data_IF_154745588425
#
_entry.id   IF_154745588425
#
_cell.length_a   1.000
_cell.length_b   1.000
_cell.length_c   1.000
_cell.angle_alpha   90.00
_cell.angle_beta   90.00
_cell.angle_gamma   90.00
#
_symmetry.space_group_name_H-M   'P 1'
#
loop_
_entity.id
_entity.type
_entity.pdbx_description
1 polymer ?
#
# COMPACT_ATOMS: atom_id res chain seq x y z
N UNK A 1 2.41 5.23 36.25
CA UNK A 1 3.82 5.01 35.17
C UNK A 1 3.83 6.08 35.58
N UNK A 2 5.19 5.85 36.33
CA UNK A 2 6.28 7.28 36.57
C UNK A 2 6.89 7.18 35.18
N UNK A 3 6.87 8.80 35.10
CA UNK A 3 7.96 9.42 33.40
C UNK A 3 9.50 8.71 33.46
N UNK A 4 9.78 8.02 32.23
CA UNK A 4 10.83 7.72 31.67
C UNK A 4 12.49 8.42 32.24
N UNK A 5 12.82 7.71 32.62
CA UNK A 5 14.48 8.34 33.11
C UNK A 5 15.19 8.74 31.56
N UNK A 6 16.24 9.73 31.67
CA UNK A 6 16.93 10.16 29.95
C UNK A 6 17.65 8.75 29.75
N UNK A 7 18.30 7.35 30.30
CA UNK A 7 18.41 6.64 29.27
C UNK A 7 17.78 5.82 29.12
N UNK A 8 16.29 5.61 29.43
CA UNK A 8 15.35 4.86 28.16
C UNK A 8 14.48 5.78 27.58
N UNK A 9 14.63 7.11 27.41
CA UNK A 9 14.23 7.97 26.80
C UNK A 9 15.26 7.98 25.18
N UNK A 10 16.31 7.74 25.73
CA UNK A 10 17.24 7.46 24.28
C UNK A 10 17.35 6.07 23.99
N UNK A 11 17.26 5.01 24.64
CA UNK A 11 16.85 3.83 24.16
C UNK A 11 15.39 3.76 23.19
N UNK A 12 14.41 4.47 23.67
CA UNK A 12 13.33 4.01 23.20
C UNK A 12 13.46 5.43 21.80
N UNK A 13 14.24 6.26 21.93
CA UNK A 13 14.77 6.90 20.33
C UNK A 13 15.42 5.72 19.71
N UNK A 14 16.05 5.04 19.71
CA UNK A 14 16.93 4.40 18.86
C UNK A 14 16.57 3.02 18.61
N UNK A 15 15.35 2.47 19.39
CA UNK A 15 14.15 1.85 19.05
C UNK A 15 13.31 2.03 18.34
N UNK A 16 12.90 3.57 18.13
CA UNK A 16 12.13 4.11 17.39
C UNK A 16 12.85 4.36 16.20
N UNK A 17 13.97 5.00 15.77
CA UNK A 17 14.93 4.86 14.82
C UNK A 17 15.08 3.98 14.12
N UNK A 18 15.47 3.02 14.64
CA UNK A 18 15.78 1.49 14.23
C UNK A 18 14.38 0.80 13.03
N UNK A 19 13.47 1.00 14.13
CA UNK A 19 11.79 0.70 13.56
C UNK A 19 11.67 1.68 12.15
N UNK A 20 12.40 2.99 12.46
CA UNK A 20 11.75 3.60 10.83
C UNK A 20 12.76 3.31 9.53
N UNK A 21 13.86 3.00 10.52
CA UNK A 21 15.49 2.48 9.72
C UNK A 21 15.20 0.98 8.46
N UNK A 22 14.41 0.25 10.00
CA UNK A 22 14.17 -1.12 8.93
C UNK A 22 13.08 -1.12 8.13
N UNK A 23 13.29 -0.70 6.38
CA UNK A 23 12.77 -0.14 5.23
C UNK A 23 11.28 -0.31 5.48
N UNK A 24 10.74 0.78 5.89
CA UNK A 24 8.71 0.53 5.49
C UNK A 24 8.55 -0.47 4.91
N UNK A 25 8.13 -1.95 5.78
CA UNK A 25 8.13 -2.95 5.09
C UNK A 25 7.32 -2.84 3.77
N UNK A 26 7.63 -3.31 2.35
CA UNK A 26 6.85 -3.26 1.22
C UNK A 26 5.41 -4.06 1.29
N UNK A 27 4.73 -3.99 2.29
CA UNK A 27 3.94 -4.26 3.08
C UNK A 27 2.83 -3.25 3.61
N UNK A 28 3.63 -1.92 3.97
CA UNK A 28 3.14 -0.81 4.50
C UNK A 28 2.54 0.04 3.63
N UNK A 29 1.05 0.66 3.78
CA UNK A 29 0.18 1.30 3.04
C UNK A 29 -0.32 2.39 4.35
N UNK A 30 -0.10 3.55 4.17
CA UNK A 30 -0.43 5.02 4.97
C UNK A 30 -2.25 4.79 4.26
N UNK A 31 -2.55 4.69 5.70
CA UNK A 31 -4.23 5.48 5.71
C UNK A 31 -4.20 6.85 6.03
N UNK A 32 -5.05 7.12 5.53
CA UNK A 32 -5.51 8.56 5.82
C UNK A 32 -6.26 8.87 7.07
N UNK A 33 -6.31 10.05 7.56
CA UNK A 33 -7.31 10.13 8.81
C UNK A 33 -8.27 10.74 8.55
N UNK A 34 -8.94 11.47 8.10
CA UNK A 34 -9.99 12.21 7.69
C UNK A 34 -10.95 10.79 7.35
N UNK A 35 -12.06 10.75 8.01
CA UNK A 35 -12.79 9.83 7.89
C UNK A 35 -13.38 9.78 6.53
N UNK A 36 -13.64 10.47 5.73
CA UNK A 36 -14.09 10.50 4.71
C UNK A 36 -12.84 9.57 3.42
N UNK A 37 -11.71 10.25 3.31
CA UNK A 37 -10.87 9.65 2.77
C UNK A 37 -10.84 8.22 2.77
N UNK A 38 -10.77 8.02 4.54
CA UNK A 38 -10.65 6.72 5.02
C UNK A 38 -11.32 5.47 4.23
N UNK A 39 -12.81 5.86 4.58
CA UNK A 39 -14.01 5.55 3.68
C UNK A 39 -13.50 4.86 1.85
N UNK A 40 -12.78 5.80 1.51
CA UNK A 40 -12.39 5.92 -0.07
C UNK A 40 -11.46 4.39 0.22
N UNK A 41 -10.78 5.04 0.99
CA UNK A 41 -9.24 3.53 1.23
C UNK A 41 -9.73 2.33 1.39
N UNK A 42 -10.44 2.14 2.47
CA UNK A 42 -10.98 1.37 2.60
C UNK A 42 -11.87 0.44 1.64
N UNK A 43 -12.63 1.50 0.54
CA UNK A 43 -13.26 0.45 -0.20
C UNK A 43 -12.65 0.01 -1.30
N UNK A 44 -11.78 0.79 -1.73
CA UNK A 44 -10.39 0.20 -2.68
C UNK A 44 -9.61 -0.67 -2.14
N UNK A 45 -9.23 -0.89 -1.27
CA UNK A 45 -8.55 -2.44 -0.44
C UNK A 45 -9.94 -3.67 -0.53
N UNK A 46 -11.40 -3.10 -0.55
CA UNK A 46 -12.20 -4.28 -0.49
C UNK A 46 -11.83 -4.14 -2.22
N UNK A 47 -12.43 -3.38 -3.57
CA UNK A 47 -12.61 -3.44 -4.77
C UNK A 47 -11.45 -2.69 -5.29
N UNK A 48 -9.95 -3.55 -5.17
CA UNK A 48 -9.18 -3.08 -6.12
C UNK A 48 -9.37 -2.62 -7.31
N UNK A 49 -10.17 -3.49 -7.93
CA UNK A 49 -10.35 -3.82 -9.59
C UNK A 49 -11.66 -2.33 -9.72
N UNK A 50 -11.69 -1.48 -9.12
CA UNK A 50 -12.86 -0.02 -8.90
C UNK A 50 -12.36 0.16 -10.48
N UNK A 51 -13.37 1.32 -11.44
CA UNK A 51 -13.54 1.41 -12.43
C UNK A 51 -13.33 2.72 -12.43
N UNK A 52 -13.90 3.31 -10.92
CA UNK A 52 -14.37 4.69 -10.42
C UNK A 52 -12.88 5.88 -10.72
N UNK A 53 -13.33 6.79 -11.28
CA UNK A 53 -12.16 7.70 -11.80
C UNK A 53 -11.96 8.62 -9.63
N UNK A 54 -10.29 9.07 -10.15
CA UNK A 54 -10.80 10.03 -8.70
C UNK A 54 -11.62 11.05 -8.56
N UNK A 55 -12.17 11.51 -9.68
CA UNK A 55 -13.50 12.69 -9.74
C UNK A 55 -14.75 11.60 -8.81
N UNK A 56 -15.12 10.50 -9.46
CA UNK A 56 -16.12 10.08 -8.72
C UNK A 56 -15.74 9.70 -7.27
N UNK A 57 -14.81 9.04 -6.29
CA UNK A 57 -14.22 9.11 -5.67
C UNK A 57 -14.41 10.08 -4.45
N UNK A 58 -14.39 11.36 -5.43
CA UNK A 58 -14.57 12.45 -4.30
C UNK A 58 -16.01 12.81 -4.45
N UNK A 59 -16.30 12.69 -5.73
CA UNK A 59 -18.41 12.90 -5.25
C UNK A 59 -18.98 12.25 -4.33
N UNK A 60 -18.55 10.54 -4.32
CA UNK A 60 -18.91 9.59 -3.52
C UNK A 60 -18.45 9.91 -2.16
N UNK A 61 -17.74 10.64 -1.70
CA UNK A 61 -17.26 10.81 -0.35
C UNK A 61 -17.57 12.24 -0.40
N UNK A 62 -18.31 13.17 -0.81
CA UNK A 62 -19.13 14.61 -1.01
C UNK A 62 -17.44 15.67 -0.56
N UNK A 63 -16.56 15.33 -1.29
CA UNK A 63 -15.71 15.90 -1.87
C UNK A 63 -15.52 16.56 -3.15
N UNK A 64 -14.45 17.88 -3.06
CA UNK A 64 -14.00 18.10 -4.53
C UNK A 64 -12.79 17.05 -5.04
N UNK A 65 -12.55 17.40 -5.99
CA UNK A 65 -11.12 16.36 -6.41
C UNK A 65 -9.89 16.96 -6.29
N UNK A 66 -9.75 18.48 -6.55
CA UNK A 66 -8.91 19.34 -5.44
C UNK A 66 -8.93 18.87 -4.46
N UNK A 67 -9.91 18.97 -3.25
CA UNK A 67 -9.68 18.60 -1.68
C UNK A 67 -9.69 17.00 -1.56
N UNK A 68 -9.58 15.99 -2.65
CA UNK A 68 -9.19 14.99 -2.33
C UNK A 68 -7.38 14.65 -2.31
N UNK A 69 -7.18 15.14 -3.45
CA UNK A 69 -5.57 15.41 -3.89
C UNK A 69 -4.93 15.50 -3.10
N UNK A 70 -5.32 17.15 -2.77
CA UNK A 70 -4.42 17.72 -1.61
C UNK A 70 -4.36 17.06 0.18
N UNK A 71 -5.43 16.57 0.64
CA UNK A 71 -6.11 16.01 1.72
C UNK A 71 -5.26 14.33 1.50
N UNK A 72 -5.30 14.07 1.16
CA UNK A 72 -5.27 12.85 0.63
C UNK A 72 -3.39 12.80 0.88
N UNK A 73 -2.88 13.84 0.15
CA UNK A 73 -1.66 13.81 -0.11
C UNK A 73 -0.31 14.03 1.40
N UNK A 74 -0.90 15.25 2.38
CA UNK A 74 -0.84 15.82 3.18
C UNK A 74 -1.49 14.90 4.56
N UNK A 75 -2.14 13.28 4.64
CA UNK A 75 -1.99 13.12 5.47
C UNK A 75 -1.25 11.29 5.23
N UNK A 76 -1.31 11.32 4.00
CA UNK A 76 -0.22 9.91 3.83
C UNK A 76 0.76 9.76 3.00
N UNK A 77 1.23 10.86 2.49
CA UNK A 77 2.74 11.67 2.20
C UNK A 77 2.82 11.08 0.51
N UNK A 78 1.80 10.66 -0.01
CA UNK A 78 1.66 10.02 -1.81
C UNK A 78 0.83 10.96 -2.04
N UNK A 79 0.56 10.61 -3.59
CA UNK A 79 -0.65 10.54 -4.27
C UNK A 79 -2.14 9.73 -3.87
N UNK A 80 -3.23 10.12 -4.20
CA UNK A 80 -4.13 9.41 -4.43
C UNK A 80 -4.14 7.98 -5.27
N UNK A 81 -3.75 8.47 -6.47
CA UNK A 81 -2.58 7.70 -7.86
C UNK A 81 -1.78 6.69 -6.89
N UNK A 82 -1.12 7.54 -6.59
CA UNK A 82 0.40 6.38 -6.06
C UNK A 82 -0.31 5.60 -4.97
N UNK A 83 -0.97 5.75 -4.58
CA UNK A 83 -1.16 5.05 -3.14
C UNK A 83 -2.54 3.93 -3.71
N UNK A 84 -3.35 4.40 -4.50
CA UNK A 84 -4.24 3.02 -5.10
C UNK A 84 -3.51 2.31 -6.06
N UNK A 85 -2.15 2.83 -6.99
CA UNK A 85 -1.75 1.52 -7.44
C UNK A 85 -0.72 0.49 -6.42
N UNK A 86 0.03 1.38 -5.27
CA UNK A 86 0.16 0.20 -4.00
C UNK A 86 -0.91 -0.85 -3.34
N UNK A 87 -2.03 -0.04 -2.96
CA UNK A 87 -2.96 -0.71 -2.41
C UNK A 87 -3.58 -1.74 -3.48
N UNK A 88 -3.47 -1.91 -5.02
CA UNK A 88 -3.86 -2.69 -5.63
C UNK A 88 -2.71 -3.90 -5.83
N UNK A 89 -1.19 -3.62 -5.61
CA UNK A 89 0.00 -4.52 -5.74
C UNK A 89 -0.17 -4.91 -4.55
N UNK A 90 -0.93 -4.85 -2.87
CA UNK A 90 -0.90 -5.31 -1.70
C UNK A 90 -1.92 -6.05 -1.52
N UNK A 91 -3.02 -6.22 -2.66
CA UNK A 91 -4.41 -7.33 -2.72
C UNK A 91 -3.94 -8.08 -3.53
N UNK A 92 -3.40 -7.46 -4.12
CA UNK A 92 -2.45 -8.87 -5.32
C UNK A 92 -1.37 -10.34 -4.68
N UNK A 93 -0.87 -9.71 -3.47
CA UNK A 93 -0.39 -11.02 -2.24
C UNK A 93 -1.27 -11.95 -2.31
N UNK A 94 -2.43 -11.78 -1.42
CA UNK A 94 -3.98 -12.84 -1.41
C UNK A 94 -3.72 -13.94 -2.25
N UNK A 95 -3.92 -13.12 -3.79
CA UNK A 95 -3.94 -14.15 -4.83
C UNK A 95 -2.71 -15.36 -4.63
N UNK A 96 -1.23 -14.48 -5.40
CA UNK A 96 -0.36 -14.87 -5.07
C UNK A 96 0.07 -15.78 -4.22
N UNK A 97 0.00 -15.90 -2.99
CA UNK A 97 0.14 -16.64 -1.37
C UNK A 97 -0.73 -17.64 -1.47
N UNK A 98 -1.53 -18.14 -2.60
CA UNK A 98 -2.51 -19.19 -3.24
C UNK A 98 -2.63 -19.30 -3.82
N UNK A 99 -1.13 -19.20 -4.77
CA UNK A 99 -0.38 -19.97 -5.64
C UNK A 99 -1.45 -19.63 -7.64
N UNK A 100 -2.56 -18.46 -7.33
CA UNK A 100 -3.23 -17.97 -8.62
C UNK A 100 -2.13 -17.91 -9.57
N UNK A 101 -2.57 -17.48 -11.14
CA UNK A 101 -1.34 -17.14 -11.79
C UNK A 101 -1.26 -16.03 -11.52
N UNK A 102 -0.27 -15.06 -12.35
CA UNK A 102 0.20 -14.01 -12.34
C UNK A 102 -1.06 -13.19 -12.81
N UNK A 103 -1.57 -13.74 -14.25
CA UNK A 103 -2.19 -12.90 -14.91
C UNK A 103 -3.39 -12.89 -14.28
N UNK A 104 -3.96 -13.53 -13.90
CA UNK A 104 -5.44 -14.26 -12.98
C UNK A 104 -5.33 -12.88 -12.16
N UNK A 105 -4.48 -12.52 -11.20
CA UNK A 105 -4.02 -12.18 -10.08
C UNK A 105 -3.70 -10.39 -10.72
N UNK A 106 -3.72 -10.18 -11.78
CA UNK A 106 -3.22 -8.64 -12.39
C UNK A 106 -4.67 -8.66 -12.76
N UNK A 107 -5.43 -9.13 -13.36
CA UNK A 107 -7.02 -8.81 -13.81
C UNK A 107 -7.62 -8.28 -12.45
N UNK A 108 -7.67 -9.21 -11.68
CA UNK A 108 -8.74 -9.29 -10.45
C UNK A 108 -8.05 -7.95 -9.23
N UNK A 109 -6.66 -7.54 -9.55
CA UNK A 109 -6.27 -6.19 -8.92
C UNK A 109 -6.91 -5.33 -9.95
N UNK A 110 -7.42 -5.14 -11.45
CA UNK A 110 -7.73 -3.94 -12.24
C UNK A 110 -6.46 -3.69 -12.92
N UNK A 111 -5.49 -4.29 -13.32
CA UNK A 111 -4.68 -3.95 -13.82
C UNK A 111 -4.67 -4.12 -15.63
N UNK A 112 -4.73 -3.31 -16.61
CA UNK A 112 -4.50 -3.45 -17.81
C UNK A 112 -4.54 -4.11 -18.66
N UNK A 113 -2.82 -4.94 -17.81
CA UNK A 113 -1.95 -5.69 -18.82
C UNK A 113 -0.97 -6.50 -17.53
N UNK A 114 -0.68 -7.60 -17.59
CA UNK A 114 -0.31 -8.16 -16.61
C UNK A 114 1.67 -7.31 -16.35
N UNK A 115 2.10 -7.23 -18.18
CA UNK A 115 3.57 -6.58 -17.80
C UNK A 115 3.45 -5.21 -16.67
N UNK A 116 2.38 -4.36 -17.01
CA UNK A 116 2.19 -3.14 -16.08
C UNK A 116 2.05 -3.78 -14.33
N UNK A 117 1.18 -4.97 -13.99
CA UNK A 117 1.07 -5.50 -13.01
C UNK A 117 2.38 -5.82 -12.43
N UNK A 118 3.07 -6.08 -13.14
CA UNK A 118 4.82 -6.81 -12.73
C UNK A 118 5.91 -5.86 -12.38
N UNK A 119 5.26 -4.44 -13.86
CA UNK A 119 6.28 -3.62 -13.16
C UNK A 119 5.87 -3.04 -11.69
N UNK A 120 4.62 -2.63 -11.63
CA UNK A 120 4.38 -2.36 -10.03
C UNK A 120 4.86 -2.91 -9.05
N UNK A 121 4.39 -4.42 -9.22
CA UNK A 121 5.43 -5.05 -8.44
C UNK A 121 6.42 -4.97 -8.01
N UNK A 122 7.62 -4.85 -8.90
CA UNK A 122 8.88 -5.05 -9.02
C UNK A 122 9.48 -3.42 -8.76
N UNK A 123 8.79 -2.33 -8.86
CA UNK A 123 8.62 -0.89 -8.15
C UNK A 123 8.13 -1.02 -6.42
N UNK A 124 7.68 -1.97 -5.94
CA UNK A 124 7.50 -1.70 -4.76
C UNK A 124 7.98 -3.04 -4.09
N UNK A 125 8.48 -4.11 -4.28
CA UNK A 125 9.16 -5.24 -3.45
C UNK A 125 10.77 -5.27 -4.03
N UNK A 126 10.84 -4.78 -4.94
CA UNK A 126 12.14 -4.86 -5.81
C UNK A 126 12.72 -5.92 -6.67
N UNK A 127 11.70 -6.86 -6.56
CA UNK A 127 11.33 -7.91 -7.61
C UNK A 127 10.40 -8.44 -8.03
N UNK A 128 10.27 -9.29 -9.17
CA UNK A 128 8.99 -9.71 -9.97
C UNK A 128 7.76 -10.57 -8.75
N UNK A 129 6.99 -10.94 -9.35
CA UNK A 129 6.26 -11.92 -8.34
C UNK A 129 6.34 -13.08 -8.06
N UNK A 130 7.31 -13.95 -9.34
CA UNK A 130 7.56 -15.42 -9.43
C UNK A 130 8.50 -15.82 -8.69
N UNK A 131 9.27 -14.56 -8.34
CA UNK A 131 10.54 -14.33 -7.79
C UNK A 131 10.46 -14.26 -6.33
N UNK A 132 9.30 -13.54 -5.94
CA UNK A 132 9.02 -13.21 -4.69
C UNK A 132 8.02 -14.91 -4.09
N UNK A 133 7.71 -15.18 -4.96
CA UNK A 133 6.86 -16.63 -3.96
C UNK A 133 7.80 -17.83 -4.48
N UNK A 134 8.53 -17.44 -5.11
CA UNK A 134 9.37 -18.78 -5.25
C UNK A 134 10.16 -19.10 -4.32
N UNK A 135 9.61 -20.13 -3.77
CA UNK A 135 10.35 -21.50 -2.39
C UNK A 135 11.66 -20.98 -2.21
N UNK A 136 12.09 -20.20 -0.94
CA UNK A 136 13.18 -20.11 -0.79
C UNK A 136 14.29 -20.97 -0.83
N UNK A 137 15.46 -21.57 -1.81
CA UNK A 137 16.13 -22.15 -2.25
C UNK A 137 16.91 -22.55 -1.19
N UNK A 138 16.82 -23.39 -0.33
CA UNK A 138 17.82 -24.06 0.55
C UNK A 138 19.22 -23.93 0.71
N UNK A 139 19.61 -22.90 1.34
CA UNK A 139 21.07 -22.82 1.14
C UNK A 139 21.80 -23.93 2.16
N UNK A 140 21.94 -24.80 1.36
CA UNK A 140 23.03 -26.08 2.00
C UNK A 140 24.12 -25.64 2.50
#
# INVERSE_FOLDING_TARGET
>A
AGPLSAPQRRLLQVLLDEMHAASRAPLQLPLPQDARLLNIARALLNDPASLRSQRDWAVWAGLSPRTLSRRFLQETGISFALWRQQARVLRSLEGLSRGKAVGEVADACGYDNVSAYIAAFRRRFGVTPGAYFAPARQAE
#
